data_IF_668660810040
#
_entry.id   IF_668660810040
#
_cell.length_a   1.000
_cell.length_b   1.000
_cell.length_c   1.000
_cell.angle_alpha   90.00
_cell.angle_beta   90.00
_cell.angle_gamma   90.00
#
_symmetry.space_group_name_H-M   'P 1'
#
loop_
_entity.id
_entity.type
_entity.pdbx_description
1 polymer ?
#
# COMPACT_ATOMS: atom_id res chain seq x y z
N UNK A 1 9.64 9.35 -12.45
CA UNK A 1 8.50 9.40 -11.17
C UNK A 1 8.06 8.70 -10.96
N UNK A 2 7.70 7.77 -10.17
CA UNK A 2 6.87 6.03 -10.14
C UNK A 2 5.92 6.25 -10.77
N UNK A 3 5.42 6.99 -10.42
CA UNK A 3 3.80 6.81 -10.55
C UNK A 3 3.15 7.13 -12.11
N UNK A 4 3.92 7.91 -12.44
CA UNK A 4 3.42 7.67 -14.38
C UNK A 4 4.07 6.45 -14.95
N UNK A 5 4.62 5.93 -14.88
CA UNK A 5 5.54 4.71 -14.92
C UNK A 5 4.57 3.44 -14.26
N UNK A 6 3.92 3.28 -13.55
CA UNK A 6 2.86 2.45 -13.16
C UNK A 6 1.94 2.50 -13.72
N UNK A 7 1.24 3.92 -13.45
CA UNK A 7 0.12 3.94 -14.57
C UNK A 7 0.08 3.17 -15.71
N UNK A 8 1.08 3.84 -16.52
CA UNK A 8 1.38 3.89 -17.88
C UNK A 8 1.86 2.06 -17.93
N UNK A 9 2.56 1.24 -17.46
CA UNK A 9 2.66 -0.10 -17.40
C UNK A 9 1.27 -0.97 -16.94
N UNK A 10 0.17 -0.40 -15.56
CA UNK A 10 -0.71 -1.23 -15.54
C UNK A 10 -2.05 -0.82 -17.42
N UNK A 11 -1.88 0.50 -17.52
CA UNK A 11 -2.76 0.78 -18.71
C UNK A 11 -2.42 -0.78 -20.07
N UNK A 12 -1.00 -0.60 -20.37
CA UNK A 12 -0.33 -1.09 -20.98
C UNK A 12 -0.63 -2.79 -20.85
N UNK A 13 -0.60 -3.40 -19.70
CA UNK A 13 -1.19 -4.74 -19.05
C UNK A 13 -2.83 -4.86 -19.69
N UNK A 14 -3.72 -3.94 -19.15
CA UNK A 14 -4.86 -3.74 -19.75
C UNK A 14 -5.19 -4.51 -21.15
N UNK A 15 -4.75 -2.94 -21.53
CA UNK A 15 -4.62 -3.25 -23.42
C UNK A 15 -4.38 -4.05 -23.64
N UNK A 16 -3.84 -5.58 -22.79
CA UNK A 16 -3.25 -6.55 -23.61
C UNK A 16 -4.78 -7.44 -23.24
N UNK A 17 -5.19 -7.04 -22.69
CA UNK A 17 -5.97 -8.39 -22.48
C UNK A 17 -7.74 -8.22 -22.76
N UNK A 18 -7.44 -9.22 -23.86
CA UNK A 18 -8.60 -9.04 -24.96
C UNK A 18 -9.99 -9.43 -24.50
N UNK A 19 -10.42 -9.87 -23.11
CA UNK A 19 -11.18 -10.68 -22.47
C UNK A 19 -12.40 -9.22 -22.14
N UNK A 20 -11.93 -8.11 -21.79
CA UNK A 20 -12.96 -7.07 -21.79
C UNK A 20 -12.92 -6.16 -22.94
N UNK A 21 -14.25 -4.83 -22.20
CA UNK A 21 -14.00 -3.61 -23.30
C UNK A 21 -13.00 -2.88 -22.46
N UNK A 22 -11.85 -2.81 -23.80
CA UNK A 22 -10.83 -1.65 -23.31
C UNK A 22 -10.84 -0.42 -22.45
N UNK A 23 -11.84 0.02 -22.97
CA UNK A 23 -12.16 1.76 -22.55
C UNK A 23 -12.85 0.96 -20.95
N UNK A 24 -13.18 0.55 -20.50
CA UNK A 24 -14.43 0.71 -19.54
C UNK A 24 -13.51 -0.02 -18.63
N UNK A 25 -12.54 -0.67 -18.75
CA UNK A 25 -11.43 -1.29 -17.46
C UNK A 25 -10.54 0.01 -17.68
N UNK A 26 -9.78 0.45 -19.20
CA UNK A 26 -9.55 1.43 -18.62
C UNK A 26 -9.33 2.66 -17.69
N UNK A 27 -11.03 3.14 -17.64
CA UNK A 27 -11.50 4.23 -16.94
C UNK A 27 -11.32 3.86 -15.75
N UNK A 28 -12.00 2.52 -15.29
CA UNK A 28 -12.02 2.02 -13.94
C UNK A 28 -11.05 1.81 -13.21
N UNK A 29 -9.81 1.33 -14.03
CA UNK A 29 -8.37 1.29 -13.43
C UNK A 29 -7.69 2.95 -13.28
N UNK A 30 -8.13 3.82 -13.94
CA UNK A 30 -7.67 5.14 -13.83
C UNK A 30 -8.28 5.80 -12.63
N UNK A 31 -9.72 5.43 -12.27
CA UNK A 31 -10.16 5.39 -10.99
C UNK A 31 -9.21 5.20 -9.52
N UNK A 32 -8.65 3.95 -9.70
CA UNK A 32 -8.09 3.15 -8.88
C UNK A 32 -6.56 4.03 -8.63
N UNK A 33 -6.30 4.13 -9.85
CA UNK A 33 -4.77 4.72 -9.63
C UNK A 33 -4.79 6.10 -9.30
N UNK A 34 -6.05 7.06 -9.50
CA UNK A 34 -6.52 7.93 -9.33
C UNK A 34 -6.83 7.93 -7.04
N UNK A 35 -7.18 6.91 -6.59
CA UNK A 35 -7.11 7.41 -5.27
C UNK A 35 -6.21 6.74 -4.45
N UNK A 36 -4.78 6.14 -5.23
CA UNK A 36 -3.88 6.21 -5.11
C UNK A 36 -2.90 7.43 -4.78
N UNK A 37 -3.45 8.08 -6.08
CA UNK A 37 -2.00 9.18 -6.07
C UNK A 37 -2.88 10.35 -5.32
N UNK A 38 -4.05 10.44 -4.78
CA UNK A 38 -4.99 11.55 -4.18
C UNK A 38 -4.11 10.69 -2.64
N UNK A 39 -4.35 9.82 -2.40
CA UNK A 39 -3.86 9.33 -0.82
C UNK A 39 -2.40 9.93 -0.88
N UNK A 40 -1.38 9.23 -1.51
CA UNK A 40 -0.18 9.68 -1.44
C UNK A 40 0.41 11.60 -1.26
N UNK A 41 -0.49 11.90 -1.86
CA UNK A 41 -0.71 13.51 -2.45
C UNK A 41 -1.15 14.12 -0.30
N UNK A 42 -2.05 13.62 0.06
CA UNK A 42 -2.44 13.83 1.63
C UNK A 42 -1.43 13.32 2.34
N UNK A 43 -0.80 12.55 1.98
CA UNK A 43 -0.23 12.39 3.21
C UNK A 43 1.71 12.67 2.40
N UNK A 44 2.08 13.54 1.93
CA UNK A 44 3.44 13.91 1.56
C UNK A 44 3.80 14.26 2.88
N UNK A 45 5.50 13.98 2.72
CA UNK A 45 6.64 14.18 3.56
C UNK A 45 6.11 13.19 4.67
N UNK A 46 5.09 11.92 4.63
CA UNK A 46 5.31 11.20 5.72
C UNK A 46 5.94 9.81 5.10
N UNK A 47 6.64 8.56 5.63
CA UNK A 47 7.13 7.77 5.45
C UNK A 47 5.87 6.55 4.94
N UNK A 48 5.77 6.14 3.50
CA UNK A 48 4.62 5.62 2.58
C UNK A 48 4.69 4.29 1.94
N UNK A 49 3.99 3.34 2.08
CA UNK A 49 3.97 1.76 1.88
C UNK A 49 3.23 1.91 0.24
N UNK A 50 3.87 1.21 -0.21
CA UNK A 50 3.19 1.05 -1.87
C UNK A 50 3.11 -0.57 -1.93
N UNK A 51 2.22 -1.49 -1.43
CA UNK A 51 2.08 -2.48 -1.98
C UNK A 51 0.92 -3.43 -3.26
N UNK A 52 1.79 -3.55 -3.98
CA UNK A 52 1.22 -4.33 -5.62
C UNK A 52 0.78 -6.05 -5.17
N UNK A 53 -0.33 -6.12 -4.73
CA UNK A 53 -1.00 -7.37 -4.55
C UNK A 53 -1.27 -8.79 -5.76
N UNK A 54 -1.34 -7.83 -6.60
CA UNK A 54 -1.03 -8.66 -7.38
C UNK A 54 0.18 -8.96 -8.14
N UNK A 55 1.58 -8.28 -8.12
CA UNK A 55 2.64 -9.26 -7.88
C UNK A 55 3.20 -9.08 -6.79
N UNK A 56 2.59 -9.14 -5.67
CA UNK A 56 3.64 -9.40 -4.21
C UNK A 56 4.44 -8.45 -4.04
N UNK A 57 4.45 -7.13 -4.82
CA UNK A 57 6.16 -6.06 -4.29
C UNK A 57 5.65 -5.42 -3.36
N UNK A 58 6.43 -5.41 -2.53
CA UNK A 58 6.48 -4.24 -1.63
C UNK A 58 7.55 -3.34 -1.71
N UNK A 59 7.06 -1.31 -1.74
CA UNK A 59 8.15 -0.72 -1.80
C UNK A 59 7.51 0.34 -0.42
N UNK A 60 8.55 0.82 0.09
CA UNK A 60 8.65 1.17 1.52
C UNK A 60 9.58 2.67 0.89
N UNK A 61 8.75 3.56 1.22
CA UNK A 61 9.78 5.31 0.85
C UNK A 61 9.67 6.26 2.20
N UNK A 62 10.64 6.68 1.93
CA UNK A 62 10.39 7.92 3.19
C UNK A 62 9.99 9.13 2.99
N UNK A 63 9.78 10.35 4.00
CA UNK A 63 9.24 11.09 3.83
C UNK A 63 9.89 12.22 2.45
N UNK A 64 10.98 11.60 2.02
CA UNK A 64 11.96 12.29 1.00
C UNK A 64 11.40 11.38 -0.15
N UNK A 65 10.82 10.67 -0.32
CA UNK A 65 10.34 9.87 -1.44
C UNK A 65 11.60 8.82 -1.65
N UNK A 66 12.60 8.88 -0.62
CA UNK A 66 13.85 7.46 -0.88
C UNK A 66 13.24 6.68 -0.73
N UNK A 67 13.74 5.35 -1.83
CA UNK A 67 13.47 4.21 -1.16
C UNK A 67 14.17 3.30 0.23
N UNK A 68 13.27 2.97 0.71
CA UNK A 68 13.72 2.51 2.50
C UNK A 68 13.75 1.04 1.98
N UNK A 69 13.12 0.50 1.59
CA UNK A 69 12.97 -1.09 1.35
C UNK A 69 12.06 -1.48 0.07
N UNK A 70 12.43 -2.45 -0.93
CA UNK A 70 11.78 -2.48 -2.00
C UNK A 70 12.19 -4.36 -2.58
N UNK A 71 11.20 -5.22 -2.04
CA UNK A 71 11.46 -6.68 -2.15
C UNK A 71 9.87 -6.98 -2.61
N UNK A 72 10.04 -8.60 -2.64
CA UNK A 72 8.93 -9.79 -3.49
C UNK A 72 8.25 -9.47 -1.66
N UNK A 73 7.01 -9.75 -1.45
CA UNK A 73 6.68 -9.83 -0.38
C UNK A 73 5.24 -10.97 -0.70
N UNK A 74 5.35 -11.68 -1.07
CA UNK A 74 3.82 -12.53 -1.87
C UNK A 74 2.83 -12.70 -0.70
N UNK A 75 3.07 -12.50 0.90
CA UNK A 75 2.30 -12.61 2.16
C UNK A 75 1.74 -11.46 2.87
N UNK A 76 2.57 -10.30 2.50
CA UNK A 76 2.75 -8.98 3.13
C UNK A 76 2.90 -9.27 4.37
N UNK A 77 4.37 -9.52 4.55
CA UNK A 77 5.05 -10.39 6.08
C UNK A 77 5.66 -8.47 6.09
N UNK A 78 4.71 -7.37 6.17
CA UNK A 78 5.36 -6.11 6.57
C UNK A 78 6.55 -6.09 7.78
N UNK A 79 7.63 -4.63 7.18
CA UNK A 79 8.37 -4.77 8.27
C UNK A 79 8.96 -5.77 8.95
N UNK A 80 9.17 -7.07 8.14
CA UNK A 80 10.38 -7.98 8.90
C UNK A 80 11.64 -7.46 8.68
N UNK A 81 12.16 -6.55 7.72
CA UNK A 81 13.14 -5.83 7.79
C UNK A 81 13.35 -4.74 8.68
N UNK A 82 12.21 -4.15 9.52
CA UNK A 82 12.13 -3.21 10.29
C UNK A 82 11.91 -3.91 11.82
N UNK A 83 12.41 -5.14 12.06
CA UNK A 83 12.14 -6.01 13.44
C UNK A 83 11.00 -5.98 13.83
N UNK A 84 9.59 -5.47 13.31
CA UNK A 84 8.31 -5.96 13.92
C UNK A 84 8.35 -7.56 14.32
N UNK A 85 7.76 -7.24 15.41
CA UNK A 85 7.58 -8.96 15.78
C UNK A 85 6.16 -9.60 15.25
N UNK A 86 6.51 -10.55 14.82
CA UNK A 86 5.23 -11.33 14.32
C UNK A 86 3.79 -11.37 14.78
N UNK A 87 3.79 -11.03 16.32
CA UNK A 87 2.36 -11.45 16.61
C UNK A 87 1.67 -9.37 16.01
N UNK A 88 2.65 -8.51 16.16
CA UNK A 88 2.11 -7.15 15.58
C UNK A 88 1.91 -7.36 14.14
N UNK A 89 3.02 -7.96 13.47
CA UNK A 89 2.34 -8.52 11.53
C UNK A 89 1.27 -9.27 11.70
N UNK A 90 0.44 -10.32 12.77
CA UNK A 90 -0.41 -11.06 12.50
C UNK A 90 -1.74 -10.18 12.53
N UNK A 91 -1.46 -9.44 13.70
CA UNK A 91 -2.44 -8.47 14.30
C UNK A 91 -2.73 -7.42 12.46
N UNK A 92 -1.77 -7.09 12.07
CA UNK A 92 -1.72 -5.92 11.30
C UNK A 92 -2.78 -6.53 10.25
N UNK A 93 -2.51 -8.25 9.67
CA UNK A 93 -3.14 -9.04 8.57
C UNK A 93 -4.36 -9.44 9.35
N UNK A 94 -4.75 -9.47 10.49
CA UNK A 94 -6.06 -9.93 10.53
C UNK A 94 -6.90 -8.43 10.74
N UNK A 95 -6.52 -7.44 10.93
CA UNK A 95 -6.98 -6.19 10.88
C UNK A 95 -7.33 -6.09 8.55
N UNK A 96 -6.39 -6.50 8.41
CA UNK A 96 -6.75 -6.40 6.86
C UNK A 96 -7.56 -7.33 6.07
N UNK A 97 -7.81 -8.53 6.88
CA UNK A 97 -8.51 -9.24 6.31
C UNK A 97 -10.31 -8.91 6.92
N UNK A 98 -10.39 -7.88 7.78
CA UNK A 98 -11.37 -7.25 7.78
C UNK A 98 -11.86 -6.17 6.77
N UNK A 99 -11.14 -5.82 6.43
CA UNK A 99 -11.41 -4.50 5.07
C UNK A 99 -12.47 -5.14 4.12
N UNK A 100 -12.76 -4.19 3.36
CA UNK A 100 -13.71 -4.32 2.37
C UNK A 100 -13.79 -3.56 1.51
N UNK A 101 -14.71 -3.47 0.19
CA UNK A 101 -15.08 -1.88 -0.45
C UNK A 101 -15.76 -1.02 0.51
N UNK A 102 -16.59 -1.41 0.99
CA UNK A 102 -17.01 0.02 2.01
C UNK A 102 -16.30 0.07 3.62
N UNK A 103 -15.36 -0.71 3.82
CA UNK A 103 -14.19 -0.20 4.94
C UNK A 103 -12.98 -0.51 4.40
N UNK A 104 -12.11 0.21 3.86
CA UNK A 104 -10.73 0.43 3.23
C UNK A 104 -9.87 0.57 3.78
N UNK A 105 -9.64 1.18 5.16
CA UNK A 105 -8.72 2.08 5.91
C UNK A 105 -8.71 1.14 6.86
N UNK A 106 -7.56 0.76 7.53
CA UNK A 106 -7.22 0.65 9.17
C UNK A 106 -6.09 1.09 9.60
N UNK A 107 -6.30 1.18 10.93
CA UNK A 107 -5.02 1.92 12.13
C UNK A 107 -4.59 1.23 12.84
N UNK A 108 -3.07 1.10 12.84
CA UNK A 108 -2.60 0.66 14.07
C UNK A 108 -0.99 0.87 14.50
N UNK A 109 -1.00 0.49 16.02
CA UNK A 109 0.63 1.13 16.25
C UNK A 109 1.26 -0.08 16.67
N UNK A 110 2.43 0.31 16.05
CA UNK A 110 3.48 -0.79 15.90
C UNK A 110 4.80 -0.14 16.59
N UNK A 111 5.73 -1.45 17.12
CA UNK A 111 7.27 -0.55 17.66
C UNK A 111 7.59 -1.33 16.40
N UNK A 112 8.68 -0.81 16.16
CA UNK A 112 9.70 -0.74 14.67
C UNK A 112 11.10 -0.28 15.13
N UNK A 113 11.83 -0.64 13.60
CA UNK A 113 13.30 -0.47 13.66
C UNK A 113 13.46 0.33 12.70
N UNK A 114 13.28 1.51 12.29
CA UNK A 114 13.51 2.68 11.12
C UNK A 114 14.30 3.28 10.68
N UNK A 115 15.40 3.05 9.97
CA UNK A 115 16.96 3.68 10.10
C UNK A 115 17.10 3.65 11.32
N UNK A 116 17.55 3.05 12.06
CA UNK A 116 18.03 2.92 13.21
C UNK A 116 17.68 3.30 14.46
N UNK A 117 16.48 3.85 14.41
CA UNK A 117 15.48 4.56 15.06
C UNK A 117 14.42 3.38 16.14
N UNK A 118 14.23 2.99 16.92
CA UNK A 118 13.50 1.78 17.05
C UNK A 118 12.44 2.89 18.01
N UNK A 119 11.23 2.93 17.97
CA UNK A 119 10.34 3.31 18.78
C UNK A 119 8.67 3.19 17.57
N UNK A 120 7.94 3.62 19.11
CA UNK A 120 6.28 3.13 18.60
C UNK A 120 6.38 3.83 16.68
N UNK A 121 5.24 3.21 16.03
CA UNK A 121 4.97 4.00 14.47
C UNK A 121 2.80 3.82 14.34
N UNK A 122 3.05 4.80 13.80
CA UNK A 122 1.53 4.56 13.96
C UNK A 122 1.30 4.37 12.89
N UNK A 123 0.17 3.45 12.38
CA UNK A 123 0.61 2.96 10.81
C UNK A 123 -1.04 3.48 10.23
N UNK A 124 -1.12 3.81 8.96
CA UNK A 124 -2.43 3.42 8.71
C UNK A 124 -2.51 3.02 6.85
N UNK A 125 -3.42 1.73 6.64
CA UNK A 125 -3.32 1.38 5.70
C UNK A 125 -4.08 1.43 5.19
N UNK A 126 -4.46 1.69 3.71
CA UNK A 126 -5.50 1.61 2.87
C UNK A 126 -5.64 0.31 1.67
N UNK A 127 -6.79 0.04 1.74
CA UNK A 127 -6.61 -1.42 0.59
C UNK A 127 -7.17 -0.65 -1.14
N UNK A 128 -6.79 -1.31 -1.74
CA UNK A 128 -7.00 -0.44 -3.39
C UNK A 128 -7.96 -2.13 -3.76
N UNK A 129 -9.09 -1.82 -4.36
CA UNK A 129 -9.90 -3.17 -4.73
C UNK A 129 -10.08 -2.70 -6.66
N UNK A 130 -9.87 -4.58 -6.77
CA UNK A 130 -10.61 -4.21 -8.28
C UNK A 130 -11.53 -3.69 -8.64
N UNK A 131 -11.71 -2.96 -9.85
CA UNK A 131 -13.26 -2.54 -10.44
C UNK A 131 -13.76 -3.48 -11.37
N UNK A 132 -12.98 -5.02 -11.52
CA UNK A 132 -12.98 -5.63 -12.27
C UNK A 132 -14.30 -6.60 -11.74
N UNK A 133 -13.34 -7.38 -10.99
CA UNK A 133 -13.36 -8.90 -10.28
C UNK A 133 -14.16 -8.28 -8.59
N UNK A 134 -14.97 -8.63 -7.82
CA UNK A 134 -15.70 -8.62 -6.73
C UNK A 134 -14.54 -9.05 -5.68
N UNK A 135 -14.83 -8.20 -5.16
CA UNK A 135 -14.12 -8.53 -3.14
C UNK A 135 -12.71 -8.95 -3.61
N UNK A 136 -11.84 -8.31 -4.53
CA UNK A 136 -10.60 -9.06 -4.87
C UNK A 136 -9.19 -7.69 -4.55
N UNK A 137 -8.98 -7.83 -3.74
CA UNK A 137 -7.82 -6.42 -3.24
C UNK A 137 -6.79 -6.85 -4.30
N UNK A 138 -6.29 -5.14 -5.12
CA UNK A 138 -5.49 -5.41 -5.94
C UNK A 138 -4.18 -4.39 -5.55
N UNK A 139 -4.27 -3.78 -4.02
CA UNK A 139 -2.96 -3.14 -3.59
C UNK A 139 -3.20 -2.81 -2.20
N UNK A 140 -2.58 -2.40 -1.52
CA UNK A 140 -2.35 -1.60 -0.02
C UNK A 140 -1.42 -0.85 -0.33
N UNK A 141 -1.78 0.50 0.01
CA UNK A 141 -1.17 1.85 0.14
C UNK A 141 -1.70 2.28 1.63
N UNK A 142 0.21 2.91 1.95
CA UNK A 142 -0.26 3.67 3.60
C UNK A 142 1.10 4.30 3.61
N UNK A 143 0.73 4.76 5.15
CA UNK A 143 1.59 5.56 5.55
C UNK A 143 2.26 5.10 6.87
N UNK A 144 3.40 5.34 7.65
CA UNK A 144 3.47 5.10 8.80
C UNK A 144 4.43 6.37 9.20
N UNK A 145 4.28 6.87 10.92
CA UNK A 145 4.79 8.15 11.40
C UNK A 145 5.18 7.47 13.05
N UNK A 146 6.01 7.99 13.20
CA UNK A 146 6.08 8.29 14.86
C UNK A 146 5.03 8.98 15.82
N UNK A 147 4.64 8.14 16.94
CA UNK A 147 3.59 8.53 17.66
C UNK A 147 4.42 9.67 18.50
N UNK A 148 3.89 10.51 18.60
CA UNK A 148 4.50 11.93 19.41
C UNK A 148 4.43 12.09 20.79
N UNK A 149 5.10 11.85 21.88
CA UNK A 149 5.00 11.55 22.97
C UNK A 149 4.56 13.07 23.50
N UNK A 150 3.23 13.22 24.18
CA UNK A 150 2.88 14.41 24.75
C UNK A 150 3.74 14.86 26.26
N UNK A 151 4.43 16.13 25.79
CA UNK A 151 5.28 15.76 26.85
C UNK A 151 4.16 16.46 28.21
#
# INVERSE_FOLDING_TARGET
>A
MTYSHEIQRLSNEILRDKSLPNQIYSQSLVKVMQEKIDFFKSNSGINSIDYNAVSGQLTILNGKQQILCQRDDPKFNLFKEFGVIEEDVQYIQDLLHQTSVQNKEISATIKATVENNSQMYRMKLHTLWSPMKKDVCIGIIGYFDTVKQKK
#
